data_IF_085536403308
#
_entry.id   IF_085536403308
#
_cell.length_a   1.000
_cell.length_b   1.000
_cell.length_c   1.000
_cell.angle_alpha   90.00
_cell.angle_beta   90.00
_cell.angle_gamma   90.00
#
_symmetry.space_group_name_H-M   'P 1'
#
loop_
_entity.id
_entity.type
_entity.pdbx_description
1 polymer ?
#
# COMPACT_ATOMS: atom_id res chain seq x y z
N UNK A 1 -2.86 18.27 0.22
CA UNK A 1 -2.60 16.98 -0.57
C UNK A 1 -1.59 16.32 0.35
N UNK A 2 -1.47 15.98 1.37
CA UNK A 2 -0.22 15.07 2.02
C UNK A 2 0.65 14.23 0.61
N UNK A 3 1.62 15.07 0.65
CA UNK A 3 2.28 14.59 -0.28
C UNK A 3 3.13 13.27 -0.64
N UNK A 4 2.32 12.40 -1.04
CA UNK A 4 2.75 11.16 -1.73
C UNK A 4 4.00 10.74 -2.37
N UNK A 5 4.78 10.06 -1.18
CA UNK A 5 6.29 10.13 -1.72
C UNK A 5 6.67 9.48 -3.05
N UNK A 6 8.05 10.29 -3.16
CA UNK A 6 8.20 10.56 -4.86
C UNK A 6 7.98 9.26 -6.06
N UNK A 7 8.34 8.35 -4.89
CA UNK A 7 8.21 6.76 -5.07
C UNK A 7 7.23 6.31 -6.03
N UNK A 8 5.67 7.28 -5.69
CA UNK A 8 4.63 6.41 -5.85
C UNK A 8 4.06 6.49 -7.59
N UNK A 9 5.01 7.57 -8.07
CA UNK A 9 5.03 8.09 -9.32
C UNK A 9 5.90 7.15 -10.33
N UNK A 10 6.60 6.25 -9.67
CA UNK A 10 7.09 5.02 -10.48
C UNK A 10 6.50 4.20 -11.23
N UNK A 11 5.84 4.24 -12.57
CA UNK A 11 4.73 3.50 -13.17
C UNK A 11 5.92 2.10 -13.50
N UNK A 12 6.83 2.13 -13.56
CA UNK A 12 8.07 1.47 -13.99
C UNK A 12 8.28 -0.01 -12.75
N UNK A 13 7.88 0.61 -11.46
CA UNK A 13 7.89 -0.35 -10.47
C UNK A 13 6.95 -1.87 -10.67
N UNK A 14 7.18 -2.81 -10.83
CA UNK A 14 6.74 -4.32 -10.36
C UNK A 14 5.47 -4.11 -9.66
N UNK A 15 5.23 -3.77 -8.37
CA UNK A 15 4.31 -3.44 -7.76
C UNK A 15 3.81 -1.82 -7.41
N UNK A 16 2.44 -1.46 -7.32
CA UNK A 16 2.21 -0.53 -6.54
C UNK A 16 0.74 -1.04 -5.75
N UNK A 17 0.74 -0.72 -4.42
CA UNK A 17 -0.94 -0.87 -4.27
C UNK A 17 -1.16 -0.05 -3.41
N UNK A 18 -2.24 -0.05 -2.78
CA UNK A 18 -2.99 1.17 -1.68
C UNK A 18 -3.67 0.43 -0.67
N UNK A 19 -3.75 0.17 0.32
CA UNK A 19 -4.24 -0.21 1.31
C UNK A 19 -5.58 0.66 2.32
N UNK A 20 -6.60 0.60 1.71
CA UNK A 20 -7.40 1.45 2.51
C UNK A 20 -7.87 0.95 3.74
N UNK A 21 -7.90 1.77 4.52
CA UNK A 21 -8.82 1.26 5.85
C UNK A 21 -10.26 1.56 5.91
N UNK A 22 -10.73 0.54 6.17
CA UNK A 22 -11.93 0.05 6.70
C UNK A 22 -12.14 0.66 8.53
N UNK A 23 -13.67 1.15 8.33
CA UNK A 23 -14.06 1.74 9.48
C UNK A 23 -13.50 0.46 10.84
N UNK A 24 -13.74 -0.16 11.03
CA UNK A 24 -12.99 -1.26 12.06
C UNK A 24 -11.53 -1.52 12.06
N UNK A 25 -10.42 -0.51 11.44
CA UNK A 25 -8.79 -0.90 11.44
C UNK A 25 -8.79 -0.09 12.35
N UNK A 26 -7.46 -1.10 12.98
CA UNK A 26 -6.93 -0.35 14.12
C UNK A 26 -5.56 0.24 13.44
N UNK A 27 -5.59 1.59 13.97
CA UNK A 27 -4.30 1.79 13.46
C UNK A 27 -2.84 1.40 13.46
N UNK A 28 -3.00 1.33 14.92
CA UNK A 28 -1.97 0.76 15.81
C UNK A 28 -1.72 -0.25 15.17
N UNK A 29 -2.63 -1.31 14.71
CA UNK A 29 -2.00 -2.77 14.39
C UNK A 29 -1.14 -2.39 12.93
N UNK A 30 -1.75 -1.60 11.74
CA UNK A 30 -1.59 -1.63 11.06
C UNK A 30 -0.19 -1.00 10.56
N UNK A 31 0.24 -0.29 11.78
CA UNK A 31 1.34 0.85 11.72
C UNK A 31 3.17 -0.48 11.83
N UNK A 32 2.45 -1.67 12.26
CA UNK A 32 3.01 -2.40 12.45
C UNK A 32 3.91 -3.16 11.55
N UNK A 33 2.79 -2.82 10.59
CA UNK A 33 3.43 -3.32 8.80
C UNK A 33 4.94 -2.59 8.69
N UNK A 34 4.97 -1.22 9.46
CA UNK A 34 6.22 -0.22 8.87
C UNK A 34 7.40 -1.19 9.19
N UNK A 35 7.52 -2.08 9.92
CA UNK A 35 8.54 -3.29 9.93
C UNK A 35 8.93 -3.73 8.99
N UNK A 36 8.05 -4.05 7.95
CA UNK A 36 8.25 -4.96 6.10
C UNK A 36 9.39 -3.96 5.70
N UNK A 37 9.39 -2.50 5.58
CA UNK A 37 9.90 -1.59 5.18
C UNK A 37 11.87 -1.75 5.11
N UNK A 38 12.14 -2.22 3.91
CA UNK A 38 13.75 -2.44 3.11
C UNK A 38 13.87 -1.64 1.97
N UNK A 39 14.97 -1.59 1.56
CA UNK A 39 15.61 -0.93 0.03
C UNK A 39 14.62 -1.62 -1.29
N UNK A 40 13.57 -3.11 -0.82
CA UNK A 40 13.12 -2.93 -1.66
C UNK A 40 11.59 -2.79 -1.54
N UNK A 41 11.31 -2.56 -0.62
CA UNK A 41 9.80 -2.94 0.08
C UNK A 41 9.60 -1.38 0.80
N UNK A 42 8.93 -0.60 0.01
CA UNK A 42 8.64 0.44 0.32
C UNK A 42 7.19 1.30 0.67
N UNK A 43 6.97 1.60 2.13
CA UNK A 43 5.37 1.92 2.48
C UNK A 43 5.44 3.05 2.49
N UNK A 44 4.19 3.67 2.96
CA UNK A 44 3.85 4.95 3.24
C UNK A 44 2.52 5.10 4.02
N UNK A 45 2.30 5.42 4.98
CA UNK A 45 0.84 5.47 6.06
C UNK A 45 0.71 6.59 5.88
N UNK A 46 -0.46 6.80 5.26
CA UNK A 46 -1.54 8.16 5.26
C UNK A 46 -2.94 8.03 6.21
N UNK A 47 -3.46 9.46 6.21
CA UNK A 47 -4.84 8.41 7.02
C UNK A 47 -5.73 7.89 6.31
N UNK A 48 -5.89 7.66 5.34
CA UNK A 48 -7.08 6.67 5.10
C UNK A 48 -6.75 5.52 4.26
N UNK A 49 -5.36 5.28 4.14
CA UNK A 49 -4.32 4.33 3.47
C UNK A 49 -3.21 4.44 3.73
N UNK A 50 -2.58 2.58 3.05
CA UNK A 50 -1.30 2.97 3.44
C UNK A 50 -0.77 2.71 2.32
N UNK A 51 0.76 2.84 1.85
CA UNK A 51 1.13 2.80 -0.10
C UNK A 51 2.49 1.79 0.34
N UNK A 52 2.29 0.81 -0.84
CA UNK A 52 2.54 -0.14 -0.88
C UNK A 52 3.86 -0.27 -2.12
N UNK A 53 5.03 -0.07 -2.23
CA UNK A 53 5.75 -0.27 -3.40
C UNK A 53 6.92 -1.24 -3.66
N UNK A 54 7.04 -2.25 -4.31
CA UNK A 54 8.08 -3.33 -4.96
C UNK A 54 8.49 -3.29 -6.21
N UNK A 55 9.78 -3.24 -6.44
CA UNK A 55 10.47 -2.63 -7.69
C UNK A 55 10.56 -3.90 -8.34
N UNK A 56 10.30 -5.04 -8.18
CA UNK A 56 10.73 -6.76 -9.23
C UNK A 56 9.94 -7.79 -8.80
N UNK A 57 9.84 -8.70 -9.52
CA UNK A 57 9.14 -10.11 -9.46
C UNK A 57 9.35 -10.26 -8.23
N UNK A 58 10.50 -10.63 -8.42
CA UNK A 58 11.56 -11.89 -7.75
C UNK A 58 11.84 -11.73 -6.24
N UNK A 59 11.94 -9.87 -5.73
CA UNK A 59 11.97 -9.47 -4.73
C UNK A 59 10.15 -9.52 -4.42
N UNK A 60 9.52 -9.24 -4.79
CA UNK A 60 7.92 -9.14 -4.70
C UNK A 60 7.73 -10.86 -4.14
N UNK A 61 8.16 -12.12 -4.40
CA UNK A 61 7.91 -13.20 -3.95
C UNK A 61 8.66 -13.51 -2.46
N UNK A 62 9.84 -12.43 -2.10
CA UNK A 62 10.49 -12.75 -1.05
C UNK A 62 9.88 -11.69 0.17
N UNK A 63 9.16 -10.64 -0.51
CA UNK A 63 8.84 -9.41 0.45
C UNK A 63 7.87 -9.90 1.56
N UNK A 64 7.90 -8.75 2.37
CA UNK A 64 7.72 -8.94 4.10
C UNK A 64 6.01 -8.95 3.92
N UNK A 65 5.77 -7.91 2.31
CA UNK A 65 4.60 -7.45 2.47
C UNK A 65 3.62 -8.84 1.72
N UNK A 66 4.17 -9.98 1.07
CA UNK A 66 3.95 -10.98 0.40
C UNK A 66 3.58 -12.10 1.55
N UNK A 67 4.79 -12.11 2.02
CA UNK A 67 4.55 -13.28 3.29
C UNK A 67 3.99 -12.87 4.42
N UNK A 68 3.38 -12.12 4.97
CA UNK A 68 3.23 -11.63 6.56
C UNK A 68 1.63 -11.18 5.91
N UNK A 69 1.22 -10.39 5.27
CA UNK A 69 -0.06 -9.60 5.05
C UNK A 69 -1.25 -10.19 4.87
N UNK A 70 -1.14 -11.43 4.27
CA UNK A 70 -2.18 -12.34 4.18
C UNK A 70 -2.66 -12.90 6.10
N UNK A 71 -1.48 -12.61 6.91
CA UNK A 71 -1.11 -13.53 7.90
C UNK A 71 -2.08 -12.34 9.12
N UNK A 72 -1.34 -11.41 8.98
CA UNK A 72 -1.63 -9.90 10.00
C UNK A 72 -3.49 -10.35 10.16
N UNK A 73 -3.84 -9.55 11.50
CA UNK A 73 -4.78 -9.86 12.10
C UNK A 73 -5.63 -8.86 11.64
N UNK A 74 -4.91 -7.35 10.73
CA UNK A 74 -5.30 -6.27 10.35
C UNK A 74 -5.67 -6.43 8.78
N UNK A 75 -5.59 -7.98 8.69
CA UNK A 75 -5.55 -8.14 7.07
C UNK A 75 -7.13 -8.42 5.99
N UNK A 76 -8.04 -8.10 7.25
CA UNK A 76 -9.46 -8.18 6.76
C UNK A 76 -10.05 -6.76 6.95
N UNK A 77 -9.18 -5.49 7.83
CA UNK A 77 -9.88 -4.33 7.94
C UNK A 77 -9.45 -3.37 6.76
N UNK A 78 -8.84 -3.98 5.58
CA UNK A 78 -7.89 -3.20 4.40
C UNK A 78 -8.76 -3.86 3.84
N UNK A 79 -8.80 -2.32 1.89
CA UNK A 79 -9.18 -2.70 1.15
C UNK A 79 -7.99 -2.72 -0.01
N UNK A 80 -7.40 -4.07 -0.87
CA UNK A 80 -6.64 -3.33 -1.24
C UNK A 80 -6.85 -3.59 -2.92
N UNK A 81 -5.86 -2.38 -3.53
CA UNK A 81 -6.28 -1.68 -4.96
C UNK A 81 -4.84 -1.38 -5.39
N UNK A 82 -4.76 -2.16 -6.73
CA UNK A 82 -3.60 -1.83 -7.05
C UNK A 82 -3.23 0.02 -7.66
N UNK A 83 -2.17 0.22 -8.06
CA UNK A 83 -2.16 1.80 -8.32
C UNK A 83 -2.78 2.17 -9.47
N UNK A 84 -3.07 1.10 -10.42
CA UNK A 84 -4.32 1.63 -11.93
C UNK A 84 -5.73 2.03 -11.41
N UNK A 85 -5.83 1.01 -10.50
CA UNK A 85 -6.82 1.10 -9.82
C UNK A 85 -7.27 2.34 -8.83
N UNK A 86 -6.28 2.51 -8.36
CA UNK A 86 -5.60 4.38 -7.60
C UNK A 86 -6.26 4.98 -8.46
N UNK A 87 -5.89 5.35 -9.55
CA UNK A 87 -5.83 6.06 -10.16
C UNK A 87 -7.26 6.38 -11.07
N UNK A 88 -7.82 5.60 -11.20
CA UNK A 88 -9.61 5.32 -11.98
C UNK A 88 -10.17 6.19 -10.51
N UNK A 89 -10.01 5.47 -9.21
CA UNK A 89 -10.75 6.01 -8.28
C UNK A 89 -10.32 7.47 -8.16
N UNK A 90 -9.06 8.45 -8.67
CA UNK A 90 -8.87 9.42 -8.17
C UNK A 90 -9.35 10.18 -9.42
N UNK A 91 -9.21 9.99 -10.43
CA UNK A 91 -10.23 10.47 -11.53
C UNK A 91 -11.78 10.53 -11.75
N UNK A 92 -12.21 8.98 -11.12
CA UNK A 92 -13.27 9.84 -10.28
C UNK A 92 -13.90 10.81 -9.73
N UNK A 93 -13.27 10.62 -8.52
CA UNK A 93 -13.08 11.66 -7.55
C UNK A 93 -13.51 12.72 -7.88
N UNK A 94 -12.29 13.55 -8.57
CA UNK A 94 -11.98 14.69 -8.82
C UNK A 94 -12.84 15.30 -10.03
N UNK A 95 -14.26 14.46 -10.48
CA UNK A 95 -14.70 14.88 -11.15
C UNK A 95 -16.30 15.25 -10.20
N UNK A 96 -16.07 15.17 -8.93
CA UNK A 96 -17.04 15.98 -8.36
C UNK A 96 -17.07 17.70 -7.56
#
# INVERSE_FOLDING_TARGET
MAKLSTWWQDEAAYRRDVLFYLLEASREQIEEAGSWENDRELLHFGQIAFFYRNSDQADYLKSNYHKKLLKSSFYKSLTIRNGKTFQKILELADTS
#
